data_IF_844127067348
#
_entry.id   IF_844127067348
#
_cell.length_a   1.000
_cell.length_b   1.000
_cell.length_c   1.000
_cell.angle_alpha   90.00
_cell.angle_beta   90.00
_cell.angle_gamma   90.00
#
_symmetry.space_group_name_H-M   'P 1'
#
loop_
_entity.id
_entity.type
_entity.pdbx_description
1 polymer ?
#
# COMPACT_ATOMS: atom_id res chain seq x y z
N UNK A 1 -11.61 35.92 45.65
CA UNK A 1 -11.77 36.34 46.68
C UNK A 1 -12.70 37.59 46.66
N UNK A 2 -13.43 37.91 45.67
CA UNK A 2 -14.21 39.21 45.82
C UNK A 2 -15.87 38.79 45.92
N UNK A 3 -16.30 37.50 45.47
CA UNK A 3 -17.21 37.00 45.15
C UNK A 3 -17.81 36.88 46.39
N UNK A 4 -16.90 36.40 47.79
CA UNK A 4 -17.83 35.86 48.60
C UNK A 4 -18.26 36.95 49.57
N UNK A 5 -17.79 38.21 49.32
CA UNK A 5 -18.05 39.36 50.12
C UNK A 5 -20.15 39.62 49.94
N UNK A 6 -20.09 39.64 48.88
CA UNK A 6 -21.34 40.27 47.49
C UNK A 6 -22.47 39.22 48.16
N UNK A 7 -21.99 37.92 47.68
CA UNK A 7 -23.12 36.87 48.02
C UNK A 7 -23.96 36.50 49.89
N UNK A 8 -22.95 37.43 50.84
CA UNK A 8 -23.58 36.68 52.23
C UNK A 8 -24.77 37.86 52.33
N UNK A 9 -25.12 39.21 51.27
CA UNK A 9 -26.26 40.43 51.37
C UNK A 9 -27.57 39.57 51.35
N UNK A 10 -27.79 38.80 50.20
CA UNK A 10 -29.10 38.86 49.85
C UNK A 10 -29.72 37.61 50.43
N UNK A 11 -28.93 36.20 51.22
CA UNK A 11 -29.82 35.61 51.74
C UNK A 11 -30.03 35.85 53.25
N UNK A 12 -29.86 36.92 53.67
CA UNK A 12 -30.14 37.64 55.18
C UNK A 12 -31.68 38.13 55.19
N UNK A 13 -31.72 38.36 53.84
CA UNK A 13 -33.06 39.61 53.77
C UNK A 13 -34.60 38.98 53.64
N UNK A 14 -34.42 37.63 54.47
CA UNK A 14 -36.30 37.34 54.57
C UNK A 14 -36.20 36.62 56.15
N UNK A 15 -35.67 36.88 56.93
CA UNK A 15 -35.58 36.72 58.43
C UNK A 15 -35.25 37.76 59.45
N UNK A 16 -36.32 38.27 59.81
CA UNK A 16 -36.51 39.42 60.76
C UNK A 16 -36.24 38.52 61.62
N UNK A 17 -34.68 38.89 62.50
CA UNK A 17 -34.47 38.19 63.93
C UNK A 17 -34.41 39.30 65.28
N UNK A 18 -34.84 40.30 64.77
CA UNK A 18 -34.46 41.34 65.41
C UNK A 18 -35.29 41.23 67.01
N UNK A 19 -36.41 40.41 67.41
CA UNK A 19 -37.33 39.84 68.32
C UNK A 19 -36.70 39.11 69.04
N UNK A 20 -35.59 38.39 68.80
CA UNK A 20 -35.32 36.92 69.93
C UNK A 20 -33.88 37.41 71.01
N UNK A 21 -34.08 36.14 71.44
CA UNK A 21 -32.96 36.16 72.68
C UNK A 21 -31.99 36.48 72.11
N UNK A 22 -30.49 36.87 72.47
CA UNK A 22 -29.39 36.71 71.87
C UNK A 22 -28.37 35.86 71.24
N UNK A 23 -28.70 33.96 72.11
CA UNK A 23 -28.15 33.18 72.08
C UNK A 23 -28.88 32.68 70.38
N UNK A 24 -30.14 32.96 70.77
CA UNK A 24 -30.83 32.62 69.29
C UNK A 24 -30.31 33.04 68.57
N UNK A 25 -30.24 34.44 68.63
CA UNK A 25 -29.75 35.13 67.18
C UNK A 25 -28.87 34.19 66.91
N UNK A 26 -27.45 34.24 67.61
CA UNK A 26 -26.75 33.73 67.44
C UNK A 26 -26.44 32.26 66.36
N UNK A 27 -27.35 31.16 67.23
CA UNK A 27 -27.25 30.21 66.40
C UNK A 27 -28.14 29.93 65.25
N UNK A 28 -29.27 31.04 65.28
CA UNK A 28 -29.98 31.35 63.41
C UNK A 28 -28.83 31.63 62.20
N UNK A 29 -27.85 32.58 62.97
CA UNK A 29 -26.79 33.25 61.42
C UNK A 29 -25.83 32.04 61.51
N UNK A 30 -25.54 31.62 62.43
CA UNK A 30 -24.35 30.63 62.30
C UNK A 30 -25.22 29.64 61.41
N UNK A 31 -26.03 28.78 61.62
CA UNK A 31 -26.81 28.01 60.81
C UNK A 31 -26.92 28.18 59.09
N UNK A 32 -27.42 29.81 59.19
CA UNK A 32 -27.41 30.76 57.54
C UNK A 32 -25.75 30.36 56.96
N UNK A 33 -25.05 30.83 57.94
CA UNK A 33 -23.75 30.92 57.37
C UNK A 33 -23.51 29.84 56.77
N UNK A 34 -23.81 28.49 57.48
CA UNK A 34 -23.69 27.32 57.00
C UNK A 34 -24.15 26.83 55.92
N UNK A 35 -25.27 26.66 55.65
CA UNK A 35 -26.18 26.73 54.24
C UNK A 35 -25.62 27.49 53.14
N UNK A 36 -25.41 28.88 53.54
CA UNK A 36 -24.55 29.42 52.16
C UNK A 36 -23.17 28.60 51.85
N UNK A 37 -22.67 28.43 52.76
CA UNK A 37 -21.25 27.73 52.05
C UNK A 37 -21.45 26.47 51.93
N UNK A 38 -22.05 25.98 52.20
CA UNK A 38 -22.25 24.68 51.57
C UNK A 38 -23.11 24.74 49.70
N UNK A 39 -24.25 25.81 49.97
CA UNK A 39 -24.72 26.25 48.45
C UNK A 39 -23.46 26.81 47.22
N UNK A 40 -22.63 27.47 48.03
CA UNK A 40 -21.49 28.08 47.28
C UNK A 40 -20.23 27.34 47.13
N UNK A 41 -20.13 26.39 47.77
CA UNK A 41 -19.05 25.20 47.59
C UNK A 41 -20.11 24.43 46.47
N UNK A 42 -21.30 23.98 46.22
CA UNK A 42 -21.93 22.85 45.30
C UNK A 42 -21.69 23.66 43.99
N UNK A 43 -22.32 25.07 44.17
CA UNK A 43 -22.24 26.33 42.77
C UNK A 43 -21.43 26.12 42.09
N UNK A 44 -20.09 26.42 43.14
CA UNK A 44 -18.48 26.64 42.48
C UNK A 44 -18.15 25.19 41.74
N UNK A 45 -18.66 23.94 42.88
CA UNK A 45 -17.95 22.47 42.40
C UNK A 45 -18.68 22.70 40.41
N UNK A 46 -19.97 22.86 40.40
CA UNK A 46 -20.84 22.69 39.20
C UNK A 46 -20.96 23.61 38.25
N UNK A 47 -20.07 24.70 38.52
CA UNK A 47 -19.57 25.71 37.54
C UNK A 47 -18.44 24.97 36.81
N UNK A 48 -16.82 24.64 38.03
CA UNK A 48 -16.19 23.97 37.73
C UNK A 48 -16.09 23.17 37.01
N UNK A 49 -16.94 22.26 37.21
CA UNK A 49 -17.57 20.83 35.98
C UNK A 49 -17.60 21.29 34.70
N UNK A 50 -18.45 22.05 34.98
CA UNK A 50 -19.55 22.22 33.40
C UNK A 50 -18.23 22.63 32.50
N UNK A 51 -17.63 23.98 33.13
CA UNK A 51 -16.37 24.13 32.12
C UNK A 51 -15.44 23.25 32.10
N UNK A 52 -15.21 22.63 32.93
CA UNK A 52 -14.21 21.43 32.95
C UNK A 52 -14.61 20.82 31.60
N UNK A 53 -16.09 20.19 31.72
CA UNK A 53 -16.73 19.87 30.68
C UNK A 53 -16.51 19.85 29.26
N UNK A 54 -16.87 21.13 29.06
CA UNK A 54 -16.88 22.58 27.73
C UNK A 54 -15.62 22.35 27.21
N UNK A 55 -14.78 22.22 28.28
CA UNK A 55 -13.20 22.56 27.78
C UNK A 55 -12.77 20.94 27.15
N UNK A 56 -12.97 20.43 27.43
CA UNK A 56 -12.16 18.67 26.63
C UNK A 56 -13.13 18.49 26.00
N UNK A 57 -14.60 18.79 25.77
CA UNK A 57 -15.32 18.42 24.36
C UNK A 57 -14.49 18.93 23.37
N UNK A 58 -14.17 20.62 23.61
CA UNK A 58 -13.44 21.03 22.86
C UNK A 58 -11.86 20.49 22.35
N UNK A 59 -11.32 20.43 23.39
CA UNK A 59 -10.15 19.83 23.13
C UNK A 59 -10.21 18.07 22.53
N UNK A 60 -11.13 17.55 22.60
CA UNK A 60 -11.49 15.59 21.81
C UNK A 60 -11.19 16.21 20.54
N UNK A 61 -13.04 17.76 19.93
CA UNK A 61 -12.76 17.39 18.53
C UNK A 61 -11.88 18.41 18.02
N UNK A 62 -10.61 19.11 18.39
CA UNK A 62 -9.61 19.87 17.58
C UNK A 62 -8.33 18.68 17.58
N UNK A 63 -8.42 17.81 18.67
CA UNK A 63 -7.38 16.52 18.76
C UNK A 63 -8.11 15.89 17.36
N UNK A 64 -9.35 15.15 17.45
CA UNK A 64 -10.01 14.76 16.31
C UNK A 64 -9.70 15.04 14.71
N UNK A 65 -9.83 16.36 15.00
CA UNK A 65 -9.99 17.06 13.42
C UNK A 65 -8.16 17.35 12.78
N UNK A 66 -7.46 17.45 13.97
CA UNK A 66 -5.68 17.32 13.92
C UNK A 66 -4.89 16.13 13.64
N UNK A 67 -6.04 14.65 14.25
CA UNK A 67 -5.77 12.98 13.92
C UNK A 67 -5.85 13.30 12.53
N UNK A 68 -7.29 13.31 11.94
CA UNK A 68 -7.79 13.30 10.67
C UNK A 68 -7.02 14.13 9.66
N UNK A 69 -6.40 15.15 10.07
CA UNK A 69 -5.96 15.82 8.84
C UNK A 69 -4.23 14.55 8.71
N UNK A 70 -3.56 14.73 10.02
CA UNK A 70 -2.17 14.13 10.06
C UNK A 70 -2.62 12.73 9.15
N UNK A 71 -3.07 11.91 9.94
CA UNK A 71 -3.50 10.68 8.89
C UNK A 71 -3.83 10.94 7.58
N UNK A 72 -4.68 11.72 7.22
CA UNK A 72 -5.01 12.19 5.40
C UNK A 72 -3.68 12.41 4.83
N UNK A 73 -2.60 13.26 5.23
CA UNK A 73 -1.63 14.07 4.80
C UNK A 73 -0.56 12.45 4.99
N UNK A 74 -0.20 11.72 6.02
CA UNK A 74 0.45 10.38 6.22
C UNK A 74 -0.28 9.52 4.52
N UNK A 75 -1.34 9.01 4.47
CA UNK A 75 -2.29 7.98 3.25
C UNK A 75 -1.37 8.71 2.03
N UNK A 76 -1.38 10.10 1.66
CA UNK A 76 -1.46 10.04 0.67
C UNK A 76 0.51 10.39 0.16
N UNK A 77 1.16 10.31 1.29
CA UNK A 77 2.37 10.18 1.15
C UNK A 77 2.78 8.56 0.94
N UNK A 78 1.96 7.34 1.64
CA UNK A 78 2.06 5.96 1.45
C UNK A 78 2.22 5.76 0.46
N UNK A 79 3.27 4.73 -0.35
CA UNK A 79 2.49 4.18 -1.92
C UNK A 79 4.01 3.37 -2.10
N UNK A 80 3.96 1.83 -2.73
CA UNK A 80 4.56 1.15 -3.08
C UNK A 80 4.58 0.90 -4.57
N UNK A 81 5.48 0.31 -5.61
CA UNK A 81 5.64 0.00 -7.01
C UNK A 81 5.47 -1.18 -7.04
N UNK A 82 5.19 -1.42 -7.90
CA UNK A 82 5.01 -3.28 -8.52
C UNK A 82 5.28 -3.07 -10.58
N UNK A 83 6.29 -3.98 -11.15
CA UNK A 83 6.05 -3.81 -12.40
C UNK A 83 5.04 -5.25 -12.85
N UNK A 84 4.30 -4.36 -13.63
CA UNK A 84 3.28 -4.97 -14.79
C UNK A 84 3.69 -5.39 -16.01
N UNK A 85 4.28 -6.78 -15.84
CA UNK A 85 4.93 -7.44 -16.88
C UNK A 85 3.90 -8.06 -18.08
N UNK A 86 4.01 -7.85 -19.28
CA UNK A 86 3.05 -8.20 -20.40
C UNK A 86 2.14 -6.80 -20.65
N UNK A 87 2.16 -5.47 -20.08
CA UNK A 87 1.46 -4.56 -20.14
C UNK A 87 1.87 -3.44 -20.65
N UNK A 88 1.33 -2.40 -21.66
CA UNK A 88 2.16 -1.19 -21.43
C UNK A 88 1.46 0.03 -20.43
N UNK A 89 0.26 -0.71 -19.87
CA UNK A 89 -0.32 0.31 -18.84
C UNK A 89 -0.74 -0.54 -17.86
N UNK A 90 -0.56 0.20 -16.56
CA UNK A 90 -1.05 -0.16 -15.15
C UNK A 90 -2.77 -0.62 -15.48
N UNK A 91 -3.13 -1.72 -15.03
CA UNK A 91 -4.41 -1.95 -15.31
C UNK A 91 -5.12 -2.11 -14.09
N UNK A 92 -5.05 -2.08 -12.96
CA UNK A 92 -5.21 -2.53 -11.73
C UNK A 92 -6.36 -1.11 -11.24
N UNK A 93 -7.51 -0.43 -10.58
CA UNK A 93 -7.66 0.20 -10.15
C UNK A 93 -7.04 1.38 -9.22
N UNK A 94 -7.08 2.50 -9.12
CA UNK A 94 -6.99 3.60 -8.21
C UNK A 94 -5.33 3.70 -8.32
N UNK A 95 -4.57 2.53 -9.83
CA UNK A 95 -2.36 2.70 -9.83
C UNK A 95 -2.74 4.10 -11.04
N UNK A 96 -1.57 4.15 -10.68
CA UNK A 96 -0.66 5.37 -11.51
C UNK A 96 0.37 4.37 -12.38
N UNK A 97 0.12 4.35 -13.99
CA UNK A 97 1.72 4.53 -14.38
C UNK A 97 2.80 5.27 -14.10
N UNK A 98 3.54 4.96 -13.86
CA UNK A 98 5.02 5.84 -13.79
C UNK A 98 5.52 5.74 -15.05
N UNK A 99 6.27 4.60 -15.62
CA UNK A 99 6.15 4.69 -16.75
C UNK A 99 6.09 3.11 -17.88
N UNK A 100 6.24 2.87 -18.58
CA UNK A 100 6.01 1.70 -19.67
C UNK A 100 7.18 1.88 -21.05
N UNK A 101 7.27 0.56 -20.85
CA UNK A 101 8.10 0.28 -22.69
C UNK A 101 8.43 -1.20 -22.32
N UNK A 102 9.59 -1.76 -22.39
CA UNK A 102 9.77 -3.13 -22.84
C UNK A 102 10.73 -4.18 -21.54
N UNK A 103 10.53 -4.96 -21.98
CA UNK A 103 11.37 -5.63 -20.91
C UNK A 103 12.91 -6.44 -21.80
N UNK A 104 13.60 -5.88 -20.63
CA UNK A 104 14.99 -6.31 -20.57
C UNK A 104 16.26 -7.46 -20.45
N UNK A 105 16.92 -7.75 -20.54
CA UNK A 105 17.42 -8.78 -19.81
C UNK A 105 19.15 -9.10 -20.40
N UNK A 106 19.23 -10.10 -20.00
CA UNK A 106 21.02 -10.30 -20.12
C UNK A 106 20.93 -11.84 -21.29
N UNK A 107 21.76 -11.48 -21.77
CA UNK A 107 22.18 -13.37 -22.54
C UNK A 107 21.59 -14.49 -22.13
N UNK A 108 20.98 -15.06 -22.79
CA UNK A 108 20.33 -16.38 -22.03
C UNK A 108 22.17 -17.45 -22.69
N UNK A 109 22.99 -17.26 -22.91
CA UNK A 109 24.36 -18.05 -23.46
C UNK A 109 25.57 -17.58 -22.73
N UNK A 110 25.40 -16.64 -21.68
CA UNK A 110 26.68 -15.91 -20.82
C UNK A 110 26.43 -16.25 -19.85
N UNK A 111 27.24 -16.92 -19.06
CA UNK A 111 27.44 -17.79 -17.79
C UNK A 111 27.44 -16.50 -16.46
N UNK A 112 28.04 -15.36 -16.78
CA UNK A 112 28.77 -14.10 -16.00
C UNK A 112 27.11 -12.55 -16.22
N UNK A 113 26.56 -13.59 -17.05
CA UNK A 113 24.90 -12.67 -16.85
C UNK A 113 24.18 -12.37 -16.18
N UNK A 114 23.83 -11.10 -15.80
CA UNK A 114 22.83 -10.33 -14.39
C UNK A 114 21.35 -11.39 -14.74
N UNK A 115 20.82 -12.16 -13.27
CA UNK A 115 19.24 -12.71 -13.47
C UNK A 115 18.47 -12.12 -13.45
N UNK A 116 18.36 -10.67 -13.06
CA UNK A 116 17.57 -9.96 -13.28
C UNK A 116 16.69 -8.86 -14.41
N UNK A 117 15.31 -9.37 -14.84
CA UNK A 117 14.79 -8.26 -15.58
C UNK A 117 14.79 -7.20 -15.39
N UNK A 118 14.83 -6.32 -16.59
CA UNK A 118 14.82 -4.73 -16.43
C UNK A 118 13.69 -4.44 -17.45
N UNK A 119 12.42 -3.71 -16.69
CA UNK A 119 11.78 -2.44 -17.63
C UNK A 119 12.21 -1.53 -17.88
N UNK A 120 12.36 -1.35 -19.49
CA UNK A 120 13.57 -0.59 -19.82
C UNK A 120 12.27 0.23 -20.67
N UNK A 121 13.09 1.54 -20.05
CA UNK A 121 12.05 2.80 -20.66
C UNK A 121 12.10 3.04 -22.35
N UNK A 122 11.31 3.52 -23.06
CA UNK A 122 11.33 3.74 -24.48
C UNK A 122 12.21 5.45 -24.88
N UNK A 123 12.59 6.18 -23.69
CA UNK A 123 13.23 7.15 -24.05
C UNK A 123 14.91 7.01 -23.03
N UNK A 124 15.84 6.59 -23.31
CA UNK A 124 16.88 6.18 -22.69
C UNK A 124 18.02 7.88 -22.60
N UNK A 125 18.27 7.98 -21.74
CA UNK A 125 19.17 9.50 -21.38
C UNK A 125 20.44 8.36 -21.11
N UNK A 126 21.61 9.42 -21.94
CA UNK A 126 23.36 8.84 -22.01
C UNK A 126 23.80 10.04 -21.35
N UNK A 127 24.82 8.71 -20.42
CA UNK A 127 25.98 10.33 -20.03
C UNK A 127 27.39 9.90 -20.54
N UNK A 128 28.09 9.39 -19.29
CA UNK A 128 29.35 9.29 -20.38
C UNK A 128 29.66 8.08 -20.88
N UNK A 129 29.78 7.73 -22.05
CA UNK A 129 30.12 6.62 -22.62
C UNK A 129 31.25 6.45 -23.76
N UNK A 130 32.07 5.07 -23.98
CA UNK A 130 32.80 4.95 -25.03
C UNK A 130 32.11 3.83 -25.56
N UNK A 131 32.00 4.10 -27.31
CA UNK A 131 31.57 3.35 -27.72
C UNK A 131 32.70 2.24 -28.68
N UNK A 132 33.89 2.50 -27.79
CA UNK A 132 34.68 1.16 -28.38
C UNK A 132 34.59 0.22 -27.54
N UNK A 133 33.86 0.55 -26.31
CA UNK A 133 34.10 -1.12 -25.53
C UNK A 133 32.86 -1.93 -26.03
N UNK A 134 33.60 -3.31 -26.19
CA UNK A 134 32.65 -4.18 -26.89
C UNK A 134 32.59 -5.80 -26.00
N UNK A 135 33.55 -5.94 -25.04
CA UNK A 135 33.58 -7.13 -23.82
C UNK A 135 32.80 -6.54 -22.53
N UNK A 136 32.10 -5.66 -22.08
CA UNK A 136 31.45 -5.76 -21.10
C UNK A 136 30.08 -6.18 -21.06
N UNK A 137 29.28 -6.76 -20.40
CA UNK A 137 27.71 -6.81 -19.59
C UNK A 137 27.12 -6.26 -20.10
N UNK A 138 26.10 -6.32 -21.33
CA UNK A 138 25.11 -5.77 -21.91
C UNK A 138 23.62 -6.22 -21.91
N UNK A 139 22.59 -5.46 -22.09
CA UNK A 139 21.43 -5.74 -22.06
C UNK A 139 20.64 -5.98 -23.28
N UNK A 140 19.94 -7.02 -23.46
CA UNK A 140 19.01 -7.10 -24.71
C UNK A 140 17.64 -7.04 -24.43
N UNK A 141 16.80 -7.00 -25.56
CA UNK A 141 15.31 -6.86 -25.46
C UNK A 141 14.74 -8.83 -24.83
N UNK A 142 13.97 -8.43 -24.50
CA UNK A 142 13.67 -9.80 -24.15
C UNK A 142 12.09 -10.33 -25.09
N UNK A 143 12.34 -11.63 -25.75
CA UNK A 143 10.59 -11.91 -26.07
C UNK A 143 10.53 -13.13 -25.31
N UNK A 144 8.86 -13.04 -25.79
CA UNK A 144 7.93 -14.34 -25.76
C UNK A 144 8.81 -15.16 -26.58
N UNK A 145 8.40 -16.58 -26.35
CA UNK A 145 8.98 -17.58 -26.21
C UNK A 145 8.22 -18.85 -25.88
N UNK A 146 7.05 -18.96 -27.08
CA UNK A 146 5.93 -20.21 -26.31
C UNK A 146 6.11 -20.66 -27.53
N UNK A 147 6.86 -21.10 -27.88
CA UNK A 147 6.66 -22.01 -29.21
C UNK A 147 6.39 -23.71 -29.30
N UNK A 148 7.04 -23.68 -27.62
CA UNK A 148 6.31 -25.79 -27.14
C UNK A 148 5.40 -25.22 -26.81
N UNK A 149 4.37 -24.40 -26.37
CA UNK A 149 2.94 -24.27 -25.72
C UNK A 149 1.88 -23.44 -27.08
N UNK A 150 1.08 -24.16 -27.34
CA UNK A 150 0.25 -23.34 -28.25
C UNK A 150 -0.98 -23.57 -27.77
N UNK A 151 -1.57 -22.59 -27.07
CA UNK A 151 -3.32 -22.58 -26.38
C UNK A 151 -3.75 -21.63 -26.97
N UNK A 152 -4.85 -21.76 -27.52
CA UNK A 152 -5.20 -20.09 -28.40
C UNK A 152 -5.70 -19.10 -28.00
N UNK A 153 -6.06 -18.01 -27.71
CA UNK A 153 -6.33 -16.89 -27.13
C UNK A 153 -6.23 -16.94 -25.33
N UNK A 154 -5.02 -17.36 -25.42
CA UNK A 154 -4.18 -17.44 -23.90
C UNK A 154 -3.06 -16.89 -23.83
N UNK A 155 -2.30 -16.18 -22.75
CA UNK A 155 -0.85 -15.81 -22.89
C UNK A 155 0.30 -16.74 -23.35
N UNK A 156 -0.13 -17.54 -23.86
CA UNK A 156 0.78 -19.25 -24.41
C UNK A 156 0.30 -19.13 -26.28
N UNK A 157 -0.85 -18.28 -26.67
CA UNK A 157 -1.08 -18.34 -27.98
C UNK A 157 0.24 -17.92 -29.08
N UNK A 158 1.10 -18.67 -29.20
CA UNK A 158 2.07 -19.16 -30.26
C UNK A 158 2.12 -17.77 -31.70
N UNK A 159 0.72 -17.74 -32.41
CA UNK A 159 0.69 -16.92 -33.21
C UNK A 159 0.30 -15.36 -33.37
N UNK A 160 0.07 -15.48 -31.52
CA UNK A 160 -0.04 -13.97 -30.92
C UNK A 160 1.47 -13.27 -30.62
N UNK A 161 1.67 -14.21 -29.28
CA UNK A 161 3.01 -13.92 -28.67
C UNK A 161 4.49 -14.25 -29.23
N UNK A 162 4.61 -15.63 -29.84
CA UNK A 162 6.01 -16.31 -30.47
C UNK A 162 6.86 -15.29 -31.09
N UNK A 163 8.18 -14.48 -30.72
CA UNK A 163 9.25 -13.95 -31.05
C UNK A 163 8.78 -12.38 -31.07
N UNK A 164 7.50 -11.58 -30.18
CA UNK A 164 7.09 -10.99 -29.80
C UNK A 164 8.01 -10.11 -28.91
N UNK A 165 8.05 -8.80 -28.72
CA UNK A 165 9.17 -8.33 -27.44
C UNK A 165 7.93 -8.09 -26.57
N UNK A 166 8.56 -8.39 -25.46
CA UNK A 166 7.20 -8.07 -23.54
C UNK A 166 7.17 -6.35 -23.88
N UNK A 167 6.26 -6.49 -23.53
CA UNK A 167 5.92 -5.26 -22.69
C UNK A 167 6.23 -4.98 -20.94
N UNK A 168 5.98 -4.05 -20.86
CA UNK A 168 5.78 -3.82 -19.13
C UNK A 168 5.72 -2.55 -18.94
N UNK A 169 4.87 -2.34 -17.60
CA UNK A 169 4.73 -0.99 -16.77
C UNK A 169 5.18 -1.22 -15.34
N UNK A 170 5.85 0.13 -14.84
CA UNK A 170 5.75 0.33 -13.35
C UNK A 170 4.86 0.84 -13.04
N UNK A 171 4.08 0.03 -12.19
CA UNK A 171 2.79 0.85 -11.44
C UNK A 171 3.35 1.51 -9.61
N UNK A 172 2.68 2.32 -9.75
CA UNK A 172 2.36 3.43 -8.03
C UNK A 172 1.06 3.39 -7.72
N UNK A 173 0.82 1.94 -6.91
CA UNK A 173 -0.27 2.06 -5.83
C UNK A 173 -0.28 2.93 -4.78
N UNK A 174 -0.84 3.96 -4.63
CA UNK A 174 -0.86 5.11 -3.50
C UNK A 174 -1.91 4.47 -2.06
N UNK A 175 -1.89 4.84 -0.97
CA UNK A 175 -2.35 4.82 0.22
C UNK A 175 -2.28 2.76 0.54
N UNK A 176 -0.74 2.38 0.17
CA UNK A 176 -0.67 0.39 0.20
C UNK A 176 0.87 0.64 0.42
N UNK A 177 1.48 0.22 1.50
CA UNK A 177 3.21 0.08 1.70
C UNK A 177 3.41 -1.00 1.48
N UNK A 178 2.94 -1.84 0.91
CA UNK A 178 3.75 -3.46 0.22
C UNK A 178 2.99 -4.22 -0.79
N UNK A 179 3.81 -4.84 -1.83
CA UNK A 179 3.70 -5.39 -2.53
C UNK A 179 3.97 -6.30 -2.99
N UNK A 180 3.30 -7.58 -3.20
CA UNK A 180 4.30 -9.13 -3.17
C UNK A 180 3.43 -10.19 -4.10
N UNK A 181 4.38 -10.65 -5.15
CA UNK A 181 4.11 -11.90 -6.47
C UNK A 181 3.90 -12.76 -5.34
N UNK A 182 3.02 -13.55 -5.51
CA UNK A 182 2.55 -14.71 -4.89
C UNK A 182 2.23 -15.85 -6.17
N UNK A 183 3.21 -17.02 -6.34
CA UNK A 183 3.10 -17.87 -7.16
C UNK A 183 1.73 -19.20 -6.81
N UNK A 184 1.75 -19.86 -8.05
CA UNK A 184 0.51 -21.11 -7.77
C UNK A 184 -0.51 -20.46 -7.42
N UNK A 185 -0.85 -19.09 -7.36
CA UNK A 185 -2.30 -18.45 -7.19
C UNK A 185 -2.85 -17.34 -8.27
N UNK A 186 -4.35 -17.74 -8.66
CA UNK A 186 -4.61 -16.47 -8.90
C UNK A 186 -5.65 -15.47 -8.08
N UNK A 187 -5.48 -15.81 -7.00
CA UNK A 187 -6.13 -14.70 -5.82
C UNK A 187 -5.13 -14.43 -4.50
N UNK A 188 -5.12 -13.24 -4.44
CA UNK A 188 -4.61 -12.60 -2.74
C UNK A 188 -4.90 -13.44 -2.02
N UNK A 189 -4.54 -13.59 -0.59
CA UNK A 189 -4.74 -13.81 0.54
C UNK A 189 -6.09 -12.95 1.37
N UNK A 190 -6.43 -12.75 2.50
CA UNK A 190 -7.48 -12.13 3.08
C UNK A 190 -6.97 -10.96 3.54
N UNK A 191 -7.61 -9.49 3.18
CA UNK A 191 -6.63 -8.49 3.33
C UNK A 191 -5.49 -7.94 2.26
N UNK A 192 -5.58 -8.37 1.68
CA UNK A 192 -4.84 -8.42 0.44
C UNK A 192 -5.60 -7.96 -0.42
N UNK A 193 -5.20 -6.97 -1.64
CA UNK A 193 -5.96 -6.54 -2.94
C UNK A 193 -5.04 -6.89 -4.42
N UNK A 194 -5.82 -7.74 -5.09
CA UNK A 194 -5.52 -7.82 -6.40
C UNK A 194 -4.80 -6.64 -7.09
N UNK A 195 -3.38 -6.88 -7.75
CA UNK A 195 -3.51 -5.93 -8.50
C UNK A 195 -3.36 -6.93 -9.87
N UNK A 196 -3.29 -7.60 -9.96
CA UNK A 196 -3.20 -8.23 -11.49
C UNK A 196 -2.68 -9.86 -11.24
N UNK A 197 -3.31 -10.47 -11.70
CA UNK A 197 -2.92 -12.03 -11.62
C UNK A 197 -2.37 -12.75 -13.24
N UNK A 198 -2.03 -14.00 -13.47
CA UNK A 198 -1.12 -13.93 -14.38
C UNK A 198 -0.43 -15.38 -14.12
N UNK A 199 0.57 -15.70 -15.62
CA UNK A 199 1.69 -16.56 -15.02
C UNK A 199 2.66 -16.07 -14.91
N UNK A 200 3.60 -17.62 -14.49
CA UNK A 200 5.29 -17.02 -13.85
C UNK A 200 5.68 -17.53 -15.21
N UNK A 201 6.77 -16.74 -15.73
CA UNK A 201 7.95 -16.53 -17.16
C UNK A 201 9.32 -17.02 -16.61
N UNK A 202 9.88 -17.04 -17.17
CA UNK A 202 11.47 -17.17 -16.88
C UNK A 202 12.32 -17.69 -18.34
N UNK A 203 14.03 -17.70 -18.09
CA UNK A 203 14.71 -18.52 -18.96
C UNK A 203 14.64 -19.95 -18.61
N UNK A 204 14.82 -20.43 -20.03
CA UNK A 204 14.54 -21.91 -20.63
C UNK A 204 15.93 -22.62 -19.60
N UNK A 205 15.14 -23.86 -19.18
CA UNK A 205 16.38 -24.55 -17.99
C UNK A 205 17.64 -24.90 -18.57
N UNK A 206 17.97 -25.41 -20.00
CA UNK A 206 18.93 -25.63 -20.47
C UNK A 206 20.09 -24.54 -20.92
N UNK A 207 19.82 -23.22 -20.70
CA UNK A 207 20.42 -22.05 -20.69
C UNK A 207 21.22 -21.94 -20.04
N UNK A 208 22.39 -21.22 -20.34
CA UNK A 208 24.14 -21.47 -18.86
C UNK A 208 23.84 -19.91 -18.11
N UNK A 209 22.76 -19.07 -18.69
CA UNK A 209 22.34 -17.95 -17.14
C UNK A 209 21.33 -18.20 -17.28
N UNK A 210 21.29 -18.13 -15.90
CA UNK A 210 20.00 -18.05 -15.06
C UNK A 210 19.34 -16.57 -15.42
N UNK A 211 17.55 -17.21 -14.81
CA UNK A 211 16.88 -15.70 -14.65
C UNK A 211 15.90 -15.73 -13.64
N UNK A 212 15.66 -14.31 -13.21
CA UNK A 212 14.42 -14.08 -11.81
C UNK A 212 13.17 -15.28 -12.65
N UNK A 213 12.26 -15.51 -11.94
CA UNK A 213 10.94 -15.93 -12.22
C UNK A 213 10.51 -14.12 -12.14
N UNK A 214 9.13 -13.92 -13.20
CA UNK A 214 7.97 -12.71 -13.60
C UNK A 214 7.38 -13.16 -13.38
N UNK A 215 5.74 -12.57 -12.71
CA UNK A 215 4.58 -12.62 -13.37
C UNK A 215 4.16 -11.86 -14.27
N UNK A 216 3.94 -12.57 -15.20
CA UNK A 216 3.77 -12.41 -16.68
C UNK A 216 2.09 -12.03 -16.37
N UNK A 217 1.60 -10.84 -17.03
CA UNK A 217 -0.32 -10.79 -17.04
C UNK A 217 -0.78 -11.79 -17.69
N UNK A 218 -2.16 -12.22 -17.05
CA UNK A 218 -2.95 -12.83 -17.98
C UNK A 218 -3.58 -12.56 -19.62
N UNK A 219 -3.71 -11.60 -19.61
CA UNK A 219 -4.02 -10.66 -20.66
C UNK A 219 -2.70 -10.00 -21.08
N UNK A 220 -1.66 -10.55 -21.80
CA UNK A 220 -0.59 -9.87 -22.37
C UNK A 220 -0.74 -9.14 -23.42
N UNK A 221 -0.32 -8.19 -23.79
CA UNK A 221 0.24 -7.01 -24.74
C UNK A 221 1.46 -7.95 -25.73
N UNK A 222 1.40 -7.63 -26.66
CA UNK A 222 2.77 -7.49 -27.61
C UNK A 222 3.16 -7.01 -28.28
N UNK A 223 4.15 -6.29 -28.11
CA UNK A 223 4.97 -5.14 -29.16
C UNK A 223 5.47 -5.83 -30.43
N UNK A 224 6.23 -4.87 -31.13
CA UNK A 224 6.32 -5.50 -32.56
C UNK A 224 7.26 -6.59 -33.04
N UNK A 225 7.48 -7.74 -33.77
CA UNK A 225 8.25 -9.07 -33.19
C UNK A 225 9.73 -8.07 -33.93
N UNK A 226 10.72 -9.13 -33.01
CA UNK A 226 11.74 -8.01 -33.47
C UNK A 226 12.57 -8.68 -34.68
N UNK A 227 13.16 -7.80 -35.32
CA UNK A 227 13.41 -7.95 -36.56
C UNK A 227 14.61 -9.07 -36.97
N UNK A 228 15.29 -8.87 -35.52
CA UNK A 228 16.77 -9.57 -35.85
C UNK A 228 16.44 -10.77 -34.98
N UNK A 229 17.09 -12.05 -35.02
CA UNK A 229 17.76 -13.20 -33.98
C UNK A 229 18.31 -12.98 -33.04
N UNK A 230 19.21 -11.53 -32.74
CA UNK A 230 19.96 -11.01 -31.92
C UNK A 230 20.13 -11.05 -30.76
N UNK A 231 18.36 -11.06 -30.15
CA UNK A 231 17.57 -11.00 -29.02
C UNK A 231 18.42 -12.34 -28.03
N UNK A 232 18.45 -11.60 -26.63
CA UNK A 232 19.29 -12.16 -25.92
C UNK A 232 18.74 -12.19 -24.88
N UNK A 233 17.61 -12.12 -24.68
CA UNK A 233 16.76 -12.30 -23.39
C UNK A 233 15.51 -13.11 -24.10
N UNK A 234 15.12 -14.36 -23.61
CA UNK A 234 14.11 -15.25 -23.87
C UNK A 234 12.87 -15.72 -22.59
N UNK A 235 11.66 -15.07 -22.74
CA UNK A 235 10.61 -15.60 -21.63
C UNK A 235 10.17 -16.91 -22.02
N UNK A 236 10.00 -17.93 -20.94
CA UNK A 236 9.57 -19.02 -21.55
C UNK A 236 8.06 -19.56 -20.41
N UNK A 237 6.74 -20.01 -20.44
CA UNK A 237 6.14 -20.10 -19.50
C UNK A 237 6.85 -21.15 -18.38
N UNK A 238 6.14 -21.06 -16.79
CA UNK A 238 7.08 -21.88 -16.39
C UNK A 238 6.19 -23.01 -15.97
N UNK A 239 6.79 -24.16 -16.00
CA UNK A 239 6.10 -25.34 -15.57
C UNK A 239 6.13 -26.03 -14.04
N UNK A 240 5.44 -26.03 -13.60
CA UNK A 240 5.83 -26.87 -12.13
C UNK A 240 6.01 -28.38 -12.27
N UNK A 241 7.44 -28.98 -11.69
CA UNK A 241 7.87 -30.13 -11.65
C UNK A 241 7.15 -30.96 -10.02
N UNK A 242 6.48 -31.99 -10.26
CA UNK A 242 5.71 -32.56 -8.83
C UNK A 242 6.61 -33.84 -8.97
N UNK A 243 5.59 -34.79 -7.94
CA UNK A 243 6.42 -35.97 -7.20
C UNK A 243 7.74 -36.09 -6.91
N UNK A 244 8.56 -34.58 -5.90
CA UNK A 244 9.65 -34.76 -4.88
C UNK A 244 9.26 -33.85 -3.86
N UNK A 245 9.86 -32.86 -3.61
CA UNK A 245 10.04 -31.53 -2.48
C UNK A 245 8.72 -31.87 -2.49
N UNK A 246 8.08 -31.21 -4.04
CA UNK A 246 6.63 -30.54 -4.01
C UNK A 246 5.90 -31.80 -4.24
N UNK A 247 4.67 -31.65 -3.38
CA UNK A 247 3.81 -33.26 -3.43
C UNK A 247 2.58 -32.81 -5.06
N UNK A 248 2.78 -34.20 -5.65
CA UNK A 248 1.33 -33.99 -6.35
C UNK A 248 -0.45 -35.26 -5.75
N UNK A 249 -0.70 -35.09 -4.93
CA UNK A 249 -1.22 -33.44 -4.88
C UNK A 249 -1.26 -32.55 -3.85
N UNK A 250 -1.53 -30.83 -3.83
CA UNK A 250 -2.43 -30.52 -4.86
C UNK A 250 -2.07 -30.10 -5.76
N UNK A 251 -0.72 -29.91 -5.92
CA UNK A 251 0.07 -29.24 -7.73
C UNK A 251 0.02 -30.59 -8.49
N UNK A 252 -0.11 -29.77 -10.10
CA UNK A 252 -0.73 -30.82 -10.95
C UNK A 252 1.23 -30.95 -11.80
N UNK A 253 1.63 -32.02 -11.92
CA UNK A 253 2.58 -32.18 -13.06
C UNK A 253 2.64 -31.71 -14.01
N UNK A 254 3.32 -30.99 -14.68
CA UNK A 254 3.88 -30.29 -16.02
C UNK A 254 2.66 -29.31 -16.10
N UNK A 255 1.93 -28.76 -15.37
CA UNK A 255 1.06 -27.76 -15.88
C UNK A 255 1.83 -26.08 -15.24
N UNK A 256 1.25 -24.97 -16.15
CA UNK A 256 1.67 -23.50 -16.17
C UNK A 256 1.67 -23.25 -15.09
N UNK A 257 2.32 -22.37 -14.05
CA UNK A 257 2.54 -22.10 -12.66
C UNK A 257 1.62 -20.81 -12.75
N UNK A 258 0.85 -20.68 -12.42
CA UNK A 258 -0.07 -19.08 -12.21
C UNK A 258 0.61 -18.24 -11.01
N UNK A 259 -0.01 -17.42 -11.29
CA UNK A 259 0.94 -16.20 -10.14
C UNK A 259 0.09 -14.67 -10.18
N UNK A 260 0.25 -14.24 -9.30
CA UNK A 260 -0.49 -12.93 -8.75
C UNK A 260 0.43 -12.07 -7.82
N UNK A 261 -0.04 -10.79 -8.20
CA UNK A 261 0.17 -9.43 -7.30
C UNK A 261 -0.54 -9.14 -6.80
N UNK A 262 -0.22 -8.59 -5.44
CA UNK A 262 -0.86 -8.12 -4.43
C UNK A 262 -0.60 -7.26 -3.58
N UNK A 263 -1.40 -6.40 -3.45
CA UNK A 263 -0.50 -4.68 -2.58
C UNK A 263 -1.21 -4.73 -1.21
N UNK A 264 -0.94 -4.28 -0.33
CA UNK A 264 -1.42 -3.72 1.40
C UNK A 264 -1.31 -2.83 1.69
#
# INVERSE_FOLDING_TARGET
MPLLNNLNAPLVAKLDVSAISIELKAYIQQEIANGVKLAMEQLAATIVNTKVDQATVKLDESMQEKLNQSNTEIQDKIGTTYIQWGRTNCTADDTETVYSGFVGGSSYTNSGSAVDHLCLINDPQWGIYDSKVNNNPFIGGALFHVHDINVPNSPFDVNKYDHHRVPCSVCMKKKKASTIMIPARKDCYYNWIKEYDGYLYAGHQIHVAATEYICLDKTPEALDKSPNWTDKTLLYPVRVNCNGAIPCPPYVNGREVTCVVCSR
#
